data_IF_150211225274
#
_entry.id   IF_150211225274
#
_cell.length_a   1.000
_cell.length_b   1.000
_cell.length_c   1.000
_cell.angle_alpha   90.00
_cell.angle_beta   90.00
_cell.angle_gamma   90.00
#
_symmetry.space_group_name_H-M   'P 1'
#
loop_
_entity.id
_entity.type
_entity.pdbx_description
1 polymer ?
#
# COMPACT_ATOMS: atom_id res chain seq x y z
N UNK A 1 -4.77 -7.78 -4.49
CA UNK A 1 -5.67 -6.50 -5.13
C UNK A 1 -5.48 -6.48 -6.77
N UNK A 2 -3.85 -6.38 -7.18
CA UNK A 2 -3.61 -6.45 -8.52
C UNK A 2 -4.57 -7.32 -9.48
N UNK A 3 -4.94 -8.53 -9.01
CA UNK A 3 -6.02 -9.35 -9.93
C UNK A 3 -7.50 -8.71 -9.77
N UNK A 4 -7.36 -7.89 -8.98
CA UNK A 4 -8.85 -7.24 -8.11
C UNK A 4 -9.42 -8.42 -7.03
N UNK A 5 -8.46 -9.07 -6.64
CA UNK A 5 -8.48 -9.84 -5.01
C UNK A 5 -8.71 -8.79 -3.85
N UNK A 6 -9.75 -8.61 -2.93
CA UNK A 6 -9.92 -8.35 -1.96
C UNK A 6 -9.13 -9.02 -1.27
N UNK A 7 -8.44 -8.23 -0.11
CA UNK A 7 -7.72 -9.06 1.39
C UNK A 7 -8.36 -8.59 2.29
N UNK A 8 -8.27 -9.64 3.57
CA UNK A 8 -8.54 -9.64 4.98
C UNK A 8 -7.29 -9.58 5.30
N UNK A 9 -6.79 -9.14 6.37
CA UNK A 9 -5.57 -9.01 7.14
C UNK A 9 -5.17 -8.09 8.79
N UNK A 10 -4.61 -8.42 9.38
CA UNK A 10 -4.45 -7.72 10.62
C UNK A 10 -4.11 -6.37 10.60
N UNK A 11 -4.27 -5.30 11.41
CA UNK A 11 -3.45 -4.02 11.39
C UNK A 11 -2.36 -4.15 11.93
N UNK A 12 -1.15 -4.47 10.81
CA UNK A 12 0.06 -4.43 10.96
C UNK A 12 1.15 -4.27 10.29
N UNK A 13 2.19 -3.29 10.61
CA UNK A 13 3.37 -2.88 9.24
C UNK A 13 2.07 -1.87 8.17
N UNK A 14 2.86 -2.67 7.24
CA UNK A 14 2.12 -1.33 5.66
C UNK A 14 0.77 -1.71 5.51
N UNK A 15 -0.32 -2.76 6.29
CA UNK A 15 -1.49 -3.00 6.18
C UNK A 15 -2.07 -1.76 5.98
N UNK A 16 -2.13 -1.11 6.68
CA UNK A 16 -3.34 0.09 6.63
C UNK A 16 -3.01 1.05 5.62
N UNK A 17 -1.38 0.87 5.07
CA UNK A 17 -1.18 2.27 3.84
C UNK A 17 -1.27 1.37 2.20
N UNK A 18 -1.26 0.05 2.59
CA UNK A 18 -1.89 -0.30 1.43
C UNK A 18 -3.65 -0.90 0.91
N UNK A 19 -4.05 -1.30 2.56
CA UNK A 19 -5.34 -1.63 2.21
C UNK A 19 -6.29 -0.07 2.50
N UNK A 20 -7.56 0.00 1.80
CA UNK A 20 -8.72 0.57 2.69
C UNK A 20 -9.69 -0.08 2.70
N UNK A 21 -10.24 -0.13 4.29
CA UNK A 21 -10.80 -1.05 5.12
C UNK A 21 -12.28 -0.67 4.16
N UNK A 22 -12.63 -1.74 4.42
CA UNK A 22 -14.10 -1.93 3.65
C UNK A 22 -14.59 -1.19 1.64
N UNK A 23 -13.91 -0.72 1.68
CA UNK A 23 -12.94 -0.52 0.20
C UNK A 23 -12.56 -1.71 -0.80
N UNK A 24 -11.15 -2.22 -0.57
CA UNK A 24 -10.57 -2.95 -1.12
C UNK A 24 -10.10 -4.19 -0.38
N UNK A 25 -10.47 -4.40 0.84
CA UNK A 25 -10.61 -5.67 1.85
C UNK A 25 -10.96 -5.11 3.43
N UNK A 26 -10.91 -5.36 4.43
CA UNK A 26 -10.61 -5.41 5.81
C UNK A 26 -9.68 -5.47 6.48
N UNK A 27 -9.34 -4.10 7.28
CA UNK A 27 -8.25 -4.42 8.55
C UNK A 27 -8.73 -5.03 9.61
N UNK A 28 -8.01 -5.92 10.56
CA UNK A 28 -9.36 -6.44 11.35
C UNK A 28 -7.68 -6.38 12.89
N UNK A 29 -8.22 -5.88 13.79
CA UNK A 29 -7.39 -5.49 15.11
C UNK A 29 -7.02 -7.50 15.33
N UNK A 30 -7.65 -8.55 15.77
CA UNK A 30 -7.58 -9.53 15.93
C UNK A 30 -8.43 -11.20 15.28
N UNK A 31 -8.06 -12.06 15.34
CA UNK A 31 -8.66 -13.44 14.78
C UNK A 31 -9.97 -13.46 14.31
N UNK A 32 -10.74 -13.10 15.95
CA UNK A 32 -12.38 -13.47 15.98
C UNK A 32 -12.72 -12.05 14.32
N UNK A 33 -12.76 -11.07 14.72
CA UNK A 33 -12.89 -10.34 13.37
C UNK A 33 -12.30 -10.43 11.69
N UNK A 34 -10.91 -11.05 12.07
CA UNK A 34 -10.96 -11.59 11.12
C UNK A 34 -12.03 -12.76 10.31
N UNK A 35 -12.19 -13.87 11.20
CA UNK A 35 -13.31 -14.71 11.01
C UNK A 35 -14.49 -14.47 10.32
N UNK A 36 -15.12 -12.90 11.10
CA UNK A 36 -15.97 -12.47 10.47
C UNK A 36 -16.40 -11.73 9.36
N UNK A 37 -15.15 -10.73 8.95
CA UNK A 37 -14.77 -10.19 7.89
C UNK A 37 -14.55 -11.61 6.61
N UNK A 38 -14.49 -12.36 6.77
CA UNK A 38 -14.07 -13.30 5.41
C UNK A 38 -15.78 -13.64 5.26
N UNK A 39 -16.35 -14.01 6.08
CA UNK A 39 -17.86 -14.04 5.74
C UNK A 39 -18.51 -12.82 4.81
N UNK A 40 -17.92 -11.79 4.92
CA UNK A 40 -18.49 -10.34 4.27
C UNK A 40 -17.88 -9.77 2.86
N UNK A 41 -16.43 -10.95 2.80
CA UNK A 41 -15.52 -10.58 1.30
C UNK A 41 -16.00 -10.39 0.49
N UNK A 42 -17.65 -10.75 0.21
CA UNK A 42 -18.46 -10.71 -1.44
C UNK A 42 -18.73 -9.55 -1.12
N UNK A 43 -18.91 -8.78 -0.18
CA UNK A 43 -19.59 -7.06 -0.24
C UNK A 43 -18.50 -6.63 -0.97
N UNK A 44 -16.87 -6.80 -1.34
CA UNK A 44 -16.08 -6.03 -1.88
C UNK A 44 -15.93 -5.58 -3.04
N UNK A 45 -16.01 -4.45 -4.00
CA UNK A 45 -15.87 -4.09 -5.14
C UNK A 45 -14.90 -4.78 -5.94
N UNK A 46 -13.94 -6.07 -6.42
CA UNK A 46 -13.26 -5.88 -6.73
C UNK A 46 -12.46 -5.12 -8.43
N UNK A 47 -13.48 -4.62 -8.83
CA UNK A 47 -13.06 -3.70 -9.71
C UNK A 47 -12.00 -2.31 -8.64
N UNK A 48 -12.40 -2.33 -7.48
CA UNK A 48 -12.14 -1.19 -6.66
C UNK A 48 -10.96 -1.58 -6.27
N UNK A 49 -10.83 -2.70 -6.06
CA UNK A 49 -9.30 -3.51 -5.34
C UNK A 49 -8.13 -2.77 -6.66
N UNK A 50 -8.49 -3.15 -7.87
CA UNK A 50 -7.45 -3.22 -9.14
C UNK A 50 -7.19 -1.82 -9.47
N UNK A 51 -8.54 -0.86 -9.44
CA UNK A 51 -8.27 0.61 -9.31
C UNK A 51 -7.82 1.22 -8.67
N UNK A 52 -7.32 1.01 -7.35
CA UNK A 52 -6.55 0.74 -6.45
C UNK A 52 -4.87 0.82 -6.39
N UNK A 53 -4.99 -0.22 -7.08
CA UNK A 53 -3.65 -0.63 -7.36
C UNK A 53 -2.94 0.41 -8.47
N UNK A 54 -3.84 0.22 -9.63
CA UNK A 54 -3.28 1.50 -10.81
C UNK A 54 -3.16 2.85 -10.53
N UNK A 55 -3.60 3.08 -9.26
CA UNK A 55 -3.76 4.44 -8.84
C UNK A 55 -2.77 4.99 -7.85
N UNK A 56 -2.18 3.73 -7.14
CA UNK A 56 -1.29 3.73 -6.38
C UNK A 56 0.27 3.30 -6.57
N UNK A 57 0.42 2.42 -6.94
CA UNK A 57 1.16 0.41 -6.66
C UNK A 57 1.85 0.73 -7.92
N UNK A 58 1.96 1.39 -9.01
CA UNK A 58 2.39 1.38 -10.53
C UNK A 58 4.30 1.28 -10.29
N UNK A 59 4.49 0.19 -11.23
CA UNK A 59 6.18 0.60 -11.57
C UNK A 59 6.49 2.15 -12.24
N UNK A 60 5.71 2.82 -12.74
CA UNK A 60 6.36 4.67 -13.03
C UNK A 60 6.15 4.84 -11.20
N UNK A 61 4.94 4.89 -10.66
CA UNK A 61 5.00 5.47 -9.01
C UNK A 61 6.39 5.27 -8.35
N UNK A 62 6.66 3.87 -8.27
CA UNK A 62 7.79 3.03 -8.05
C UNK A 62 9.20 4.16 -8.38
N UNK A 63 9.83 4.11 -9.60
CA UNK A 63 10.17 4.22 -9.87
C UNK A 63 10.73 6.13 -9.85
N UNK A 64 10.16 7.02 -9.70
CA UNK A 64 10.01 8.12 -9.64
C UNK A 64 10.02 8.37 -8.01
N UNK A 65 9.47 7.37 -7.25
CA UNK A 65 10.07 7.91 -5.74
C UNK A 65 11.28 7.43 -5.64
N UNK A 66 11.87 6.28 -6.12
CA UNK A 66 13.10 5.74 -6.07
C UNK A 66 14.03 7.02 -6.79
N UNK A 67 13.75 7.31 -7.98
CA UNK A 67 14.64 8.83 -8.69
C UNK A 67 14.51 9.65 -7.56
N UNK A 68 13.73 9.94 -6.92
CA UNK A 68 13.62 11.40 -6.34
C UNK A 68 14.24 11.09 -4.63
N UNK A 69 14.08 9.62 -3.75
CA UNK A 69 15.27 9.05 -3.02
C UNK A 69 16.89 9.08 -3.28
N UNK A 70 17.21 8.99 -4.47
CA UNK A 70 18.51 9.12 -4.94
C UNK A 70 19.13 10.61 -4.64
N UNK A 71 17.99 11.56 -5.51
CA UNK A 71 18.24 12.43 -5.69
C UNK A 71 18.45 13.54 -4.84
N UNK A 72 17.52 12.86 -3.21
CA UNK A 72 17.74 13.48 -1.75
C UNK A 72 19.34 13.23 -1.58
N UNK A 73 19.16 11.81 -1.33
CA UNK A 73 20.54 10.85 -0.98
C UNK A 73 21.67 11.81 -1.63
N UNK A 74 21.90 11.71 -2.97
CA UNK A 74 22.98 12.42 -3.82
C UNK A 74 23.56 13.87 -3.69
N UNK A 75 22.34 14.70 -3.03
CA UNK A 75 22.42 16.34 -3.09
C UNK A 75 23.40 16.11 -1.54
N UNK A 76 22.09 15.72 -0.84
CA UNK A 76 22.94 15.77 0.92
C UNK A 76 24.31 15.29 0.83
N UNK A 77 24.62 14.43 0.08
CA UNK A 77 25.94 14.15 0.05
C UNK A 77 26.96 14.76 -0.75
N UNK A 78 26.60 15.78 -1.54
CA UNK A 78 27.13 17.36 -2.31
C UNK A 78 27.88 18.41 -1.27
N UNK A 79 26.21 18.39 -0.46
CA UNK A 79 25.92 19.48 0.12
C UNK A 79 27.25 19.23 1.15
N UNK A 80 27.21 18.08 2.06
CA UNK A 80 28.43 17.83 2.87
C UNK A 80 29.79 17.43 3.09
N UNK A 81 30.29 17.56 1.22
CA UNK A 81 31.31 17.05 0.86
C UNK A 81 31.70 18.67 0.53
N UNK A 82 31.30 19.75 0.41
CA UNK A 82 31.59 20.94 0.53
C UNK A 82 31.24 22.19 1.79
N UNK A 83 31.49 21.31 2.67
CA UNK A 83 31.28 21.76 4.41
C UNK A 83 32.19 21.49 4.88
N UNK A 84 33.37 20.01 4.00
CA UNK A 84 34.37 19.71 4.44
C UNK A 84 35.62 20.52 3.63
#
# INVERSE_FOLDING_TARGET
>A
MACGTPVVALRRGSVPEIIINEETGYICDDLEEMIQCVGEIGRINRRRCREHVEKHFTPETMMLGYLDAYRKATQAYSVLKNLV
#
